data_IF_734668731973
#
_entry.id   IF_734668731973
#
_cell.length_a   1.000
_cell.length_b   1.000
_cell.length_c   1.000
_cell.angle_alpha   90.00
_cell.angle_beta   90.00
_cell.angle_gamma   90.00
#
_symmetry.space_group_name_H-M   'P 1'
#
loop_
_entity.id
_entity.type
_entity.pdbx_description
1 polymer ?
#
# COMPACT_ATOMS: atom_id res chain seq x y z
N UNK A 1 -10.98 5.55 13.87
CA UNK A 1 -11.26 4.18 13.58
C UNK A 1 -10.00 3.38 13.53
N UNK A 2 -8.69 3.79 12.65
CA UNK A 2 -7.76 3.87 12.74
C UNK A 2 -6.90 2.86 13.76
N UNK A 3 -6.92 4.12 14.89
CA UNK A 3 -6.44 3.98 16.00
C UNK A 3 -7.35 3.32 16.89
N UNK A 4 -8.24 2.88 17.03
CA UNK A 4 -8.88 2.08 18.14
C UNK A 4 -8.80 0.34 17.32
N UNK A 5 -8.59 0.19 16.16
CA UNK A 5 -8.22 -1.34 15.64
C UNK A 5 -7.38 -1.37 16.04
N UNK A 6 -5.90 -0.58 15.82
CA UNK A 6 -4.44 -0.68 16.72
C UNK A 6 -4.89 -1.24 17.95
N UNK A 7 -5.54 -0.36 18.83
CA UNK A 7 -5.64 -0.67 20.31
C UNK A 7 -6.31 -1.96 20.55
N UNK A 8 -7.55 -2.27 19.89
CA UNK A 8 -8.20 -3.58 19.78
C UNK A 8 -7.13 -4.69 19.51
N UNK A 9 -6.34 -4.83 18.39
CA UNK A 9 -5.75 -5.98 18.37
C UNK A 9 -4.75 -6.13 19.02
N UNK A 10 -4.15 -5.13 20.13
CA UNK A 10 -2.98 -5.25 20.67
C UNK A 10 -3.58 -5.75 21.72
N UNK A 11 -4.92 -5.05 22.59
CA UNK A 11 -5.54 -5.74 23.63
C UNK A 11 -5.89 -7.80 23.99
N UNK A 12 -5.72 -7.77 22.71
CA UNK A 12 -6.03 -9.22 21.89
C UNK A 12 -4.32 -10.11 22.01
N UNK A 13 -3.51 -9.32 22.32
CA UNK A 13 -2.07 -9.46 22.21
C UNK A 13 -1.46 -10.07 20.81
N UNK A 14 -1.98 -9.31 19.41
CA UNK A 14 -1.28 -9.35 18.90
C UNK A 14 -1.12 -7.75 17.99
N UNK A 15 -0.08 -8.39 17.39
CA UNK A 15 0.65 -7.05 16.78
C UNK A 15 0.37 -6.40 15.22
N UNK A 16 -0.34 -5.18 15.30
CA UNK A 16 -0.81 -4.64 14.32
C UNK A 16 0.15 -3.95 13.48
N UNK A 17 -0.30 -4.15 11.91
CA UNK A 17 0.76 -3.76 10.77
C UNK A 17 -0.11 -2.96 10.21
N UNK A 18 -0.34 -1.83 10.20
CA UNK A 18 -1.02 -0.66 9.14
C UNK A 18 -0.27 -0.89 7.60
N UNK A 19 -1.28 -1.27 6.73
CA UNK A 19 -0.75 -0.84 5.47
C UNK A 19 -2.00 -0.10 4.67
N UNK A 20 -0.99 1.27 3.57
CA UNK A 20 -1.97 1.65 2.92
C UNK A 20 -2.93 1.45 1.95
N UNK A 21 -3.61 2.17 1.49
CA UNK A 21 -4.38 1.63 0.10
C UNK A 21 -3.50 0.83 -0.53
N UNK A 22 -4.35 0.61 -1.42
CA UNK A 22 -3.05 -0.25 -2.99
C UNK A 22 -3.92 1.13 -3.98
N UNK A 23 -2.99 0.97 -4.80
CA UNK A 23 -3.10 2.79 -5.93
C UNK A 23 -4.09 2.13 -6.94
N UNK A 24 -4.60 3.63 -7.65
CA UNK A 24 -5.70 3.06 -8.72
C UNK A 24 -4.86 3.49 -9.99
N UNK A 25 -5.55 3.31 -11.18
CA UNK A 25 -5.35 3.19 -12.22
C UNK A 25 -5.75 5.00 -12.47
N UNK A 26 -5.05 5.91 -11.74
CA UNK A 26 -5.55 7.63 -12.31
C UNK A 26 -4.57 8.00 -12.65
N UNK A 27 -4.23 8.78 -13.50
CA UNK A 27 -2.78 9.42 -14.02
C UNK A 27 -3.01 10.78 -14.53
N UNK A 28 -3.10 11.81 -13.47
CA UNK A 28 -3.34 13.45 -13.10
C UNK A 28 -1.73 13.59 -13.70
N UNK A 29 -1.90 14.33 -15.13
CA UNK A 29 -0.25 14.96 -15.01
C UNK A 29 0.76 14.13 -15.29
N UNK A 30 -0.10 12.62 -16.12
CA UNK A 30 1.32 12.08 -16.56
C UNK A 30 1.74 10.83 -15.23
N UNK A 31 1.31 11.25 -14.19
CA UNK A 31 1.87 10.09 -13.57
C UNK A 31 1.05 9.63 -12.76
N UNK A 32 0.98 8.07 -11.93
CA UNK A 32 -0.10 8.04 -10.96
C UNK A 32 -0.31 8.70 -9.93
N UNK A 33 -1.64 8.49 -9.52
CA UNK A 33 -2.15 9.39 -8.30
C UNK A 33 -1.59 8.77 -7.08
N UNK A 34 -0.80 9.60 -6.20
CA UNK A 34 -0.45 9.41 -5.26
C UNK A 34 -1.44 9.24 -3.51
N UNK A 35 -2.31 10.48 -3.37
CA UNK A 35 -3.02 10.74 -2.58
C UNK A 35 -2.25 11.05 -1.04
N UNK A 36 -0.83 11.30 -1.16
CA UNK A 36 0.00 12.01 -0.03
C UNK A 36 0.00 13.13 1.09
N UNK A 37 -1.14 13.59 0.26
CA UNK A 37 -1.51 14.75 1.38
C UNK A 37 -3.54 14.66 2.03
N UNK A 38 -3.66 13.67 1.30
CA UNK A 38 -5.25 12.89 2.27
C UNK A 38 -4.64 11.87 2.94
N UNK A 39 -5.33 10.25 2.38
CA UNK A 39 -4.91 9.34 3.03
C UNK A 39 -3.56 9.17 3.70
N UNK A 40 -2.36 9.41 2.67
CA UNK A 40 -1.20 8.85 2.71
C UNK A 40 -0.50 10.27 4.48
N UNK A 41 -1.38 11.09 4.46
CA UNK A 41 -1.09 12.02 5.59
C UNK A 41 -1.17 11.32 6.93
N UNK A 42 -2.99 10.73 6.53
CA UNK A 42 -3.62 10.23 7.93
C UNK A 42 -3.02 9.08 8.69
N UNK A 43 -2.50 8.07 7.55
CA UNK A 43 -1.83 7.06 7.77
C UNK A 43 -0.75 7.25 8.74
N UNK A 44 -0.22 8.33 8.06
CA UNK A 44 1.62 8.99 9.04
C UNK A 44 0.85 9.35 10.37
N UNK A 45 0.24 9.94 10.60
CA UNK A 45 -0.51 10.55 11.68
C UNK A 45 -0.72 9.67 12.61
N UNK A 46 -1.36 8.33 12.17
CA UNK A 46 -1.83 7.63 13.25
C UNK A 46 -0.62 6.54 13.48
N UNK A 47 0.54 6.47 12.74
CA UNK A 47 1.97 5.81 12.58
C UNK A 47 2.29 6.63 13.93
N UNK A 48 2.41 7.93 14.40
CA UNK A 48 3.56 8.64 14.45
C UNK A 48 2.30 9.05 16.20
N UNK A 49 1.24 8.74 16.05
CA UNK A 49 0.52 8.81 17.29
C UNK A 49 0.58 7.33 18.21
N UNK A 50 0.86 6.22 17.30
CA UNK A 50 0.26 4.71 17.56
C UNK A 50 1.99 4.06 17.87
N UNK A 51 3.11 4.13 17.07
CA UNK A 51 3.79 3.60 16.83
C UNK A 51 4.14 2.28 16.69
N UNK A 52 2.77 2.29 15.73
CA UNK A 52 2.34 1.00 14.85
C UNK A 52 3.18 0.83 13.42
N UNK A 53 3.53 -0.84 13.11
CA UNK A 53 4.47 -0.87 12.08
C UNK A 53 3.60 -0.44 11.25
N UNK A 54 4.30 0.41 9.74
CA UNK A 54 3.92 0.75 9.08
C UNK A 54 4.22 -0.02 7.64
N UNK A 55 3.35 -0.39 6.59
CA UNK A 55 3.99 -0.46 5.10
C UNK A 55 2.97 0.50 4.02
N UNK A 56 4.01 1.05 3.94
CA UNK A 56 3.35 2.18 2.20
C UNK A 56 3.41 1.84 0.99
N UNK A 57 2.48 0.81 1.24
CA UNK A 57 2.03 -0.36 -0.42
C UNK A 57 1.52 0.33 -1.15
N UNK A 58 1.08 1.95 -1.05
CA UNK A 58 0.39 2.74 -1.85
C UNK A 58 1.75 3.44 -2.53
N UNK A 59 2.76 3.85 -1.99
CA UNK A 59 3.61 4.41 -3.15
C UNK A 59 4.79 3.55 -3.45
N UNK A 60 5.00 2.32 -2.55
CA UNK A 60 5.70 0.97 -3.62
C UNK A 60 5.08 0.94 -4.78
N UNK A 61 3.60 0.95 -5.34
CA UNK A 61 2.82 0.54 -5.74
C UNK A 61 2.73 1.45 -6.98
N UNK A 62 2.79 2.49 -6.62
CA UNK A 62 2.89 3.97 -7.45
C UNK A 62 4.33 3.98 -7.67
N UNK A 63 5.14 3.71 -7.31
CA UNK A 63 6.55 3.32 -7.70
C UNK A 63 6.36 2.48 -9.19
N UNK A 64 6.04 1.81 -8.91
CA UNK A 64 6.21 0.54 -9.51
C UNK A 64 5.39 0.73 -11.14
N UNK A 65 4.15 1.57 -10.96
CA UNK A 65 3.36 1.95 -11.83
C UNK A 65 4.05 3.08 -12.93
N UNK A 66 4.63 4.02 -12.25
CA UNK A 66 5.39 5.15 -12.78
C UNK A 66 6.03 4.48 -13.67
N UNK A 67 7.40 3.80 -12.95
CA UNK A 67 8.45 3.26 -14.00
C UNK A 67 7.85 2.37 -15.19
N UNK A 68 6.99 1.46 -15.10
CA UNK A 68 6.30 0.39 -16.07
C UNK A 68 5.37 1.06 -16.84
N UNK A 69 4.67 2.15 -16.63
CA UNK A 69 3.54 2.68 -17.64
C UNK A 69 3.65 4.02 -17.43
N UNK A 70 3.05 4.68 -18.32
CA UNK A 70 3.11 5.91 -19.06
C UNK A 70 1.64 6.47 -18.57
N UNK A 71 0.43 6.00 -18.93
CA UNK A 71 -1.27 6.17 -18.97
C UNK A 71 -2.05 5.35 -18.53
N UNK A 72 -3.28 5.86 -18.14
CA UNK A 72 -4.42 5.03 -17.66
C UNK A 72 -4.31 3.58 -18.92
N UNK A 73 -4.04 3.63 -20.04
CA UNK A 73 -4.33 2.74 -20.92
C UNK A 73 -2.91 1.61 -21.48
N UNK A 74 -2.32 2.67 -20.88
CA UNK A 74 -0.30 1.57 -20.52
C UNK A 74 -1.02 0.70 -19.48
N UNK A 75 -1.45 1.31 -18.47
CA UNK A 75 -1.42 0.43 -17.17
C UNK A 75 -2.66 -0.22 -16.83
N UNK A 76 -3.67 -0.64 -17.91
CA UNK A 76 -4.97 -1.30 -18.02
C UNK A 76 -4.73 -2.91 -17.93
N UNK A 77 -4.41 -3.44 -18.80
CA UNK A 77 -4.06 -5.03 -17.96
C UNK A 77 -3.57 -5.20 -16.54
N UNK A 78 -3.02 -4.02 -15.86
CA UNK A 78 -2.49 -4.54 -14.56
C UNK A 78 -3.76 -4.13 -13.91
N UNK A 79 -5.08 -3.75 -14.42
CA UNK A 79 -6.68 -3.35 -13.89
C UNK A 79 -7.42 -4.46 -14.05
N UNK A 80 -8.77 -4.93 -13.54
CA UNK A 80 -9.71 -5.87 -14.31
C UNK A 80 -10.87 -4.75 -14.52
N UNK A 81 -10.73 -4.39 -15.87
CA UNK A 81 -11.85 -3.87 -16.48
C UNK A 81 -12.39 -2.39 -15.69
N UNK A 82 -11.64 -1.90 -14.48
CA UNK A 82 -12.38 -0.46 -13.63
C UNK A 82 -10.62 -0.34 -13.24
N UNK A 83 -10.61 1.25 -12.18
CA UNK A 83 -9.38 1.75 -12.00
C UNK A 83 -9.21 1.24 -10.69
N UNK A 84 -9.85 0.33 -10.01
CA UNK A 84 -9.30 0.01 -8.67
C UNK A 84 -8.99 -1.65 -8.62
N UNK A 85 -9.95 -2.30 -9.38
CA UNK A 85 -9.57 -3.28 -9.09
C UNK A 85 -8.65 -4.08 -9.83
N UNK A 86 -7.82 -5.22 -9.42
CA UNK A 86 -6.41 -5.31 -10.30
C UNK A 86 -6.60 -7.13 -10.71
N UNK A 87 -5.98 -6.60 -11.83
CA UNK A 87 -6.32 -8.19 -12.30
C UNK A 87 -5.27 -9.10 -11.72
N UNK A 88 -5.50 -10.84 -12.15
CA UNK A 88 -4.20 -11.19 -11.35
C UNK A 88 -2.77 -11.04 -11.58
N UNK A 89 -2.44 -10.19 -13.02
CA UNK A 89 -1.02 -10.06 -13.10
C UNK A 89 -0.70 -8.57 -11.63
N UNK A 90 -1.32 -7.66 -11.73
CA UNK A 90 -1.72 -6.30 -10.88
C UNK A 90 -1.78 -7.02 -9.34
N UNK A 91 -2.69 -8.35 -8.73
CA UNK A 91 -2.56 -8.56 -7.53
C UNK A 91 -0.98 -9.63 -7.17
N UNK A 92 -0.72 -10.06 -7.79
CA UNK A 92 0.95 -10.80 -7.86
C UNK A 92 2.03 -9.71 -7.21
N UNK A 93 1.58 -8.12 -8.37
CA UNK A 93 3.02 -7.70 -8.17
C UNK A 93 2.55 -7.08 -6.88
N UNK A 94 1.30 -6.50 -6.41
CA UNK A 94 0.76 -5.66 -5.55
C UNK A 94 1.05 -6.61 -3.78
N UNK A 95 1.48 -7.82 -3.98
CA UNK A 95 1.55 -8.87 -3.05
C UNK A 95 3.53 -8.50 -2.86
N UNK A 96 4.17 -8.64 -3.83
CA UNK A 96 5.62 -8.50 -4.32
C UNK A 96 5.99 -7.08 -3.07
N UNK A 97 4.95 -5.65 -4.05
CA UNK A 97 5.05 -4.90 -3.19
C UNK A 97 5.18 -4.76 -1.87
N UNK A 98 4.09 -5.39 -1.27
CA UNK A 98 3.38 -5.43 0.56
C UNK A 98 4.72 -6.40 0.52
N UNK A 99 5.24 -7.11 0.20
CA UNK A 99 6.14 -8.28 1.11
C UNK A 99 7.35 -7.05 0.91
N UNK A 100 8.03 -6.47 -0.02
CA UNK A 100 8.87 -5.49 0.18
C UNK A 100 8.31 -4.56 1.07
N UNK A 101 7.73 -4.05 1.36
CA UNK A 101 7.01 -3.05 2.04
C UNK A 101 7.49 -3.56 3.63
N UNK A 102 7.01 -5.26 3.78
CA UNK A 102 7.37 -5.68 5.15
C UNK A 102 9.22 -5.69 5.77
N UNK A 103 10.07 -6.12 4.49
CA UNK A 103 10.91 -6.30 4.76
C UNK A 103 11.71 -4.38 5.21
N UNK A 104 10.92 -4.02 4.11
CA UNK A 104 11.69 -2.06 4.41
C UNK A 104 11.15 -1.34 5.93
N UNK A 105 10.07 -1.81 6.81
CA UNK A 105 9.62 -1.76 7.79
C UNK A 105 10.07 -2.11 8.55
N UNK A 106 11.21 -3.29 8.01
CA UNK A 106 11.75 -3.99 9.58
C UNK A 106 11.15 -4.66 10.55
N UNK A 107 10.12 -5.41 10.13
CA UNK A 107 8.72 -5.96 10.67
C UNK A 107 9.74 -7.57 11.33
N UNK A 108 9.12 -8.06 12.50
CA UNK A 108 9.25 -9.28 12.43
C UNK A 108 8.77 -10.51 11.56
N UNK A 109 7.90 -10.04 10.76
CA UNK A 109 7.05 -10.76 10.11
C UNK A 109 7.40 -10.78 8.69
N UNK A 110 9.00 -10.32 8.33
CA UNK A 110 9.89 -10.45 7.39
C UNK A 110 10.77 -11.84 7.35
N UNK A 111 10.79 -12.72 8.51
CA UNK A 111 11.70 -13.65 8.51
C UNK A 111 10.73 -14.77 7.89
N UNK A 112 9.63 -14.83 7.67
CA UNK A 112 8.39 -15.89 7.50
C UNK A 112 8.45 -15.39 6.14
N UNK A 113 9.01 -14.62 5.08
CA UNK A 113 8.83 -14.10 4.29
C UNK A 113 9.57 -14.93 3.27
N UNK A 114 8.87 -15.94 2.12
CA UNK A 114 9.85 -16.76 1.13
C UNK A 114 10.58 -16.14 -0.22
#
# INVERSE_FOLDING_TARGET
YLKKMIDDTREKGATPILVSLTTRNEWPGGHVERRNDSYGKWYREVVADTGCEFVDAHNLIADYLDKHYKSKESAAKYFNHDHTHTSYMGAKNNAKMIAKGIRLAKSPLAAYLK
#
